data_IF_535027263607
#
_entry.id   IF_535027263607
#
_cell.length_a   1.000
_cell.length_b   1.000
_cell.length_c   1.000
_cell.angle_alpha   90.00
_cell.angle_beta   90.00
_cell.angle_gamma   90.00
#
_symmetry.space_group_name_H-M   'P 1'
#
loop_
_entity.id
_entity.type
_entity.pdbx_description
1 polymer ?
#
# COMPACT_ATOMS: atom_id res chain seq x y z
N UNK A 1 5.46 -8.37 -29.54
CA UNK A 1 4.22 -7.66 -29.41
C UNK A 1 2.66 -8.59 -29.54
N UNK A 2 2.72 -9.42 -29.98
CA UNK A 2 1.50 -10.14 -29.84
C UNK A 2 0.82 -10.57 -28.04
N UNK A 3 1.91 -10.56 -27.41
CA UNK A 3 1.66 -11.24 -25.96
C UNK A 3 1.44 -9.84 -25.04
N UNK A 4 2.27 -9.20 -25.14
CA UNK A 4 1.41 -7.92 -24.53
C UNK A 4 0.43 -6.91 -25.08
N UNK A 5 -0.17 -7.03 -26.39
CA UNK A 5 -1.81 -7.01 -26.28
C UNK A 5 -2.62 -7.77 -25.58
N UNK A 6 -2.25 -9.12 -25.89
CA UNK A 6 -3.50 -9.82 -24.94
C UNK A 6 -3.81 -9.73 -23.72
N UNK A 7 -2.55 -8.94 -22.50
CA UNK A 7 -2.22 -8.66 -21.41
C UNK A 7 -2.89 -7.68 -21.08
N UNK A 8 -2.87 -6.55 -22.10
CA UNK A 8 -3.02 -5.25 -21.57
C UNK A 8 -4.79 -5.51 -22.20
N UNK A 9 -5.43 -6.02 -23.21
CA UNK A 9 -6.95 -6.43 -23.25
C UNK A 9 -7.05 -7.07 -21.88
N UNK A 10 -6.40 -7.86 -21.17
CA UNK A 10 -6.95 -8.85 -20.13
C UNK A 10 -7.39 -7.98 -18.64
N UNK A 11 -6.25 -7.01 -18.55
CA UNK A 11 -6.07 -6.03 -17.64
C UNK A 11 -7.69 -4.89 -17.79
N UNK A 12 -7.53 -4.21 -19.05
CA UNK A 12 -8.69 -3.63 -19.05
C UNK A 12 -10.29 -4.17 -19.38
N UNK A 13 -10.36 -5.38 -19.48
CA UNK A 13 -11.25 -6.06 -18.92
C UNK A 13 -11.86 -6.45 -17.58
N UNK A 14 -10.34 -6.93 -17.32
CA UNK A 14 -10.47 -6.56 -15.39
C UNK A 14 -10.68 -5.51 -15.17
N UNK A 15 -10.48 -4.18 -15.64
CA UNK A 15 -11.10 -3.07 -15.03
C UNK A 15 -12.54 -2.84 -15.04
N UNK A 16 -12.88 -3.23 -16.59
CA UNK A 16 -14.34 -3.01 -16.39
C UNK A 16 -15.35 -3.69 -15.81
N UNK A 17 -14.92 -4.93 -15.32
CA UNK A 17 -15.22 -5.59 -14.73
C UNK A 17 -15.59 -5.20 -12.81
N UNK A 18 -14.46 -4.29 -12.28
CA UNK A 18 -14.77 -3.95 -11.00
C UNK A 18 -16.35 -3.22 -10.72
N UNK A 19 -16.37 -2.87 -9.36
CA UNK A 19 -17.57 -2.41 -9.24
C UNK A 19 -17.36 -1.24 -9.04
N UNK A 20 -18.70 -0.18 -9.70
CA UNK A 20 -18.47 1.71 -9.83
C UNK A 20 -17.65 2.18 -8.76
N UNK A 21 -17.86 1.49 -7.44
CA UNK A 21 -17.05 2.22 -6.27
C UNK A 21 -15.33 2.49 -6.38
N UNK A 22 -15.10 1.49 -6.71
CA UNK A 22 -13.75 0.66 -7.16
C UNK A 22 -12.96 1.45 -8.50
N UNK A 23 -13.73 1.45 -9.58
CA UNK A 23 -13.90 2.48 -10.82
C UNK A 23 -13.45 3.69 -10.58
N UNK A 24 -14.18 4.37 -9.56
CA UNK A 24 -14.32 5.39 -9.44
C UNK A 24 -12.78 6.01 -8.70
N UNK A 25 -12.34 5.09 -7.92
CA UNK A 25 -11.30 5.38 -6.90
C UNK A 25 -9.84 5.01 -8.07
N UNK A 26 -9.80 4.52 -8.74
CA UNK A 26 -9.25 4.49 -9.70
C UNK A 26 -8.62 5.52 -10.80
N UNK A 27 -9.70 6.23 -11.29
CA UNK A 27 -10.17 7.17 -12.01
C UNK A 27 -9.39 7.98 -11.74
N UNK A 28 -10.13 8.68 -10.02
CA UNK A 28 -9.63 9.64 -9.15
C UNK A 28 -7.61 9.85 -8.90
N UNK A 29 -7.71 8.05 -9.01
CA UNK A 29 -5.87 8.01 -8.80
C UNK A 29 -5.44 8.51 -10.32
N UNK A 30 -5.81 8.55 -11.28
CA UNK A 30 -5.25 8.53 -12.36
C UNK A 30 -5.31 9.71 -12.75
N UNK A 31 -6.47 10.66 -12.36
CA UNK A 31 -7.21 12.02 -12.42
C UNK A 31 -5.70 12.87 -11.72
N UNK A 32 -5.75 12.45 -10.70
CA UNK A 32 -4.60 12.78 -9.61
C UNK A 32 -3.26 13.10 -10.04
N UNK A 33 -2.68 11.90 -10.52
CA UNK A 33 -1.69 11.67 -11.61
C UNK A 33 -1.26 12.57 -12.76
N UNK A 34 -2.44 13.17 -13.42
CA UNK A 34 -2.60 13.14 -14.87
C UNK A 34 -2.41 11.77 -15.72
N UNK A 35 -2.55 10.77 -15.29
CA UNK A 35 -2.54 9.26 -16.31
C UNK A 35 -3.42 9.53 -16.60
N UNK A 36 -3.06 9.38 -18.53
CA UNK A 36 -4.82 9.10 -19.70
C UNK A 36 -4.99 8.20 -19.87
N UNK A 37 -6.45 7.94 -20.45
CA UNK A 37 -6.64 6.48 -20.76
C UNK A 37 -5.84 5.26 -21.08
N UNK A 38 -5.01 5.68 -22.04
CA UNK A 38 -3.93 4.84 -23.09
C UNK A 38 -3.22 4.49 -21.90
N UNK A 39 -2.68 5.45 -20.75
CA UNK A 39 -1.34 4.54 -19.95
C UNK A 39 -2.30 3.62 -18.66
N UNK A 40 -3.82 3.52 -19.02
CA UNK A 40 -4.31 3.04 -17.83
C UNK A 40 -4.10 1.13 -17.29
N UNK A 41 -4.01 0.69 -18.62
CA UNK A 41 -3.55 -0.86 -18.67
C UNK A 41 -1.80 -0.61 -17.86
N UNK A 42 -0.88 -0.31 -18.29
CA UNK A 42 0.28 0.01 -17.59
C UNK A 42 0.24 0.43 -16.31
N UNK A 43 -0.23 1.48 -15.59
CA UNK A 43 -0.49 1.91 -14.25
C UNK A 43 -1.47 0.68 -14.06
N UNK A 44 -2.13 0.30 -14.23
CA UNK A 44 -2.93 -1.23 -13.38
C UNK A 44 -2.42 -2.14 -13.16
N UNK A 45 -1.15 -2.55 -14.03
CA UNK A 45 -0.55 -3.44 -13.88
C UNK A 45 0.93 -3.47 -13.18
N UNK A 46 1.30 -2.41 -12.95
CA UNK A 46 2.25 -1.77 -11.82
C UNK A 46 1.54 -1.35 -10.46
N UNK A 47 0.67 -1.50 -10.22
CA UNK A 47 -0.41 -0.53 -9.15
C UNK A 47 -1.08 -1.84 -8.70
N UNK A 48 -1.03 -1.92 -7.01
CA UNK A 48 -1.82 -2.68 -5.70
C UNK A 48 -2.69 -1.82 -5.02
N UNK A 49 -4.19 -2.24 -5.40
CA UNK A 49 -4.87 -1.62 -4.56
C UNK A 49 -5.67 -2.52 -3.24
N UNK A 50 -5.81 -1.99 -2.48
CA UNK A 50 -6.24 -2.32 -1.15
C UNK A 50 -5.89 -1.17 0.01
N UNK A 51 -6.71 -2.14 1.66
CA UNK A 51 -7.19 -1.27 2.80
C UNK A 51 -5.73 -1.12 3.15
N UNK A 52 -5.95 0.57 4.11
CA UNK A 52 -5.01 0.76 4.60
C UNK A 52 -5.51 1.62 6.14
N UNK A 53 -4.78 1.19 7.04
CA UNK A 53 -5.26 1.28 8.67
C UNK A 53 -4.62 2.28 9.26
N UNK A 54 -5.10 3.72 9.44
CA UNK A 54 -4.65 4.33 9.98
C UNK A 54 -4.74 4.18 11.83
N UNK A 55 -4.22 4.64 12.93
CA UNK A 55 -4.12 4.57 14.18
C UNK A 55 -2.78 5.14 14.64
N UNK A 56 -3.02 5.53 16.07
CA UNK A 56 -2.28 6.45 16.79
C UNK A 56 -1.09 5.50 17.49
N UNK A 57 -1.73 4.16 18.47
CA UNK A 57 -0.38 3.35 18.88
C UNK A 57 -1.31 2.09 18.66
N UNK A 58 -1.13 1.52 17.22
CA UNK A 58 -1.82 0.26 17.24
C UNK A 58 -0.43 -0.84 17.56
N UNK A 59 -1.46 -2.07 18.08
CA UNK A 59 -0.31 -3.41 18.60
C UNK A 59 -0.38 -3.65 20.15
N UNK A 60 -1.06 -3.07 20.98
CA UNK A 60 -1.06 -3.00 22.23
C UNK A 60 -1.77 -4.35 23.13
N UNK A 61 -2.63 -5.14 21.87
CA UNK A 61 -3.08 -6.02 22.50
C UNK A 61 -2.61 -7.64 22.02
N UNK A 62 -2.99 -8.42 23.09
CA UNK A 62 -2.33 -10.12 22.90
C UNK A 62 -2.29 -10.34 21.76
N UNK A 63 -3.80 -10.29 20.73
CA UNK A 63 -3.79 -10.99 19.47
C UNK A 63 -3.11 -10.59 18.30
N UNK A 64 -2.23 -10.35 18.42
CA UNK A 64 -1.38 -9.08 17.17
C UNK A 64 -1.05 -10.07 15.80
N UNK A 65 -0.81 -10.85 15.79
CA UNK A 65 -0.70 -12.11 14.85
C UNK A 65 -2.56 -12.06 14.48
N UNK A 66 -3.26 -12.41 14.57
CA UNK A 66 -4.68 -12.39 14.28
C UNK A 66 -5.60 -11.23 13.98
N UNK A 67 -4.59 -9.79 14.50
CA UNK A 67 -5.55 -8.72 14.07
C UNK A 67 -4.81 -8.27 12.91
N UNK A 68 -3.22 -8.71 12.78
CA UNK A 68 -2.45 -8.47 11.29
C UNK A 68 -3.28 -9.39 10.14
N UNK A 69 -3.20 -10.74 10.72
CA UNK A 69 -3.94 -11.76 9.53
C UNK A 69 -5.53 -11.17 9.06
N UNK A 70 -6.27 -10.91 10.00
CA UNK A 70 -7.44 -10.58 9.64
C UNK A 70 -7.74 -9.36 8.44
N UNK A 71 -6.66 -8.14 9.00
CA UNK A 71 -6.46 -7.45 8.17
C UNK A 71 -6.18 -7.10 6.30
N UNK A 72 -4.55 -8.84 6.30
CA UNK A 72 -4.55 -8.73 5.27
C UNK A 72 -5.78 -9.35 4.27
N UNK A 73 -6.31 -10.65 4.81
CA UNK A 73 -7.69 -11.38 4.50
C UNK A 73 -8.71 -10.46 3.97
N UNK A 74 -8.99 -9.00 4.60
CA UNK A 74 -9.68 -7.73 4.37
C UNK A 74 -9.43 -7.17 3.13
N UNK A 75 -7.85 -7.62 2.73
CA UNK A 75 -7.37 -6.71 1.99
C UNK A 75 -6.14 -5.87 1.94
N UNK A 76 -6.05 -5.84 3.31
CA UNK A 76 -4.86 -4.56 3.79
C UNK A 76 -3.41 -5.20 3.26
N UNK A 77 -3.29 -3.63 2.87
CA UNK A 77 -1.92 -3.46 2.15
C UNK A 77 -0.57 -2.69 2.96
N UNK A 78 -1.32 -1.58 4.07
CA UNK A 78 -0.45 -1.23 4.70
C UNK A 78 -1.14 -0.67 6.36
N UNK A 79 -0.45 -0.31 6.93
CA UNK A 79 -0.59 0.44 8.11
C UNK A 79 -0.18 1.61 8.50
N UNK A 80 -0.59 2.92 8.79
CA UNK A 80 0.23 4.04 8.86
C UNK A 80 -0.46 4.18 10.58
N UNK A 81 0.83 4.70 11.31
CA UNK A 81 0.80 4.59 12.73
C UNK A 81 1.69 6.40 12.86
N UNK A 82 1.43 6.72 14.40
CA UNK A 82 2.33 7.53 14.73
C UNK A 82 3.48 6.61 15.36
N UNK A 83 3.14 5.50 15.88
CA UNK A 83 4.15 4.91 16.66
C UNK A 83 3.73 3.37 16.96
N UNK A 84 4.06 2.18 16.62
CA UNK A 84 3.53 1.08 16.90
C UNK A 84 4.36 0.54 18.75
N UNK A 85 2.85 0.30 19.05
CA UNK A 85 2.91 -0.14 20.55
C UNK A 85 4.07 -1.11 20.67
N UNK A 86 4.28 -1.85 20.28
CA UNK A 86 5.14 -3.14 20.06
C UNK A 86 5.48 -3.58 18.83
N UNK A 87 7.26 -3.41 18.96
CA UNK A 87 7.99 -4.42 17.98
C UNK A 87 6.75 -5.61 17.03
N UNK A 88 6.71 -6.69 18.06
CA UNK A 88 5.81 -7.81 17.46
C UNK A 88 4.98 -7.85 16.44
N UNK A 89 3.81 -6.61 16.95
CA UNK A 89 2.63 -6.47 15.63
C UNK A 89 3.22 -5.67 15.04
N UNK A 90 4.38 -4.90 14.62
CA UNK A 90 5.29 -4.40 13.57
C UNK A 90 5.50 -5.55 12.33
N UNK A 91 6.43 -6.77 13.16
CA UNK A 91 6.41 -7.63 12.66
C UNK A 91 5.56 -8.90 11.50
N UNK A 92 4.51 -8.45 12.74
CA UNK A 92 3.43 -8.88 12.09
C UNK A 92 2.88 -8.88 11.02
N UNK A 93 2.81 -7.79 10.98
CA UNK A 93 2.28 -6.66 9.53
C UNK A 93 3.49 -7.44 8.46
N UNK A 94 4.66 -7.19 8.54
CA UNK A 94 5.65 -7.70 7.68
C UNK A 94 5.42 -8.67 7.04
N UNK A 95 5.44 -10.28 8.46
CA UNK A 95 5.01 -11.23 7.58
C UNK A 95 3.96 -11.55 6.79
N UNK A 96 2.93 -10.53 6.91
CA UNK A 96 1.83 -10.99 6.11
C UNK A 96 2.05 -9.74 5.12
N UNK A 97 2.96 -9.32 4.13
CA UNK A 97 3.51 -8.89 3.30
C UNK A 97 2.40 -7.46 3.74
N UNK A 98 2.14 -6.80 4.71
CA UNK A 98 1.60 -5.04 4.69
C UNK A 98 2.45 -4.08 5.19
N UNK A 99 2.80 -3.10 4.60
CA UNK A 99 4.09 -2.04 4.68
C UNK A 99 3.76 -1.28 6.15
N UNK A 100 4.37 -1.16 6.92
CA UNK A 100 3.89 -1.13 8.79
C UNK A 100 4.78 0.49 9.11
N UNK A 101 4.42 1.79 7.57
CA UNK A 101 4.55 2.93 8.11
C UNK A 101 4.18 3.64 9.16
N UNK A 102 5.40 4.73 9.20
CA UNK A 102 5.10 5.50 10.55
C UNK A 102 5.26 6.73 10.21
N UNK A 103 4.25 7.80 10.34
CA UNK A 103 4.36 9.38 10.28
C UNK A 103 5.89 9.74 10.44
N UNK A 104 6.28 10.58 9.60
CA UNK A 104 7.52 11.83 9.97
C UNK A 104 7.27 12.36 10.99
N UNK A 105 8.46 12.59 11.52
CA UNK A 105 8.30 13.73 12.61
C UNK A 105 7.45 15.12 12.22
N UNK A 106 6.56 15.56 12.34
CA UNK A 106 5.68 16.63 12.75
C UNK A 106 5.15 16.22 11.65
N UNK A 107 4.82 15.55 11.02
CA UNK A 107 3.15 15.09 10.03
C UNK A 107 2.33 15.29 10.80
N UNK A 108 1.15 15.95 10.95
CA UNK A 108 0.00 15.90 11.45
C UNK A 108 -1.19 15.75 10.14
N UNK A 109 -1.60 14.72 9.54
CA UNK A 109 -2.38 14.50 8.55
C UNK A 109 -3.50 14.63 8.48
N UNK A 110 -4.68 15.05 8.33
CA UNK A 110 -6.48 14.51 8.55
C UNK A 110 -6.97 14.01 7.94
N UNK A 111 -6.27 12.86 8.02
CA UNK A 111 -6.91 11.37 7.35
C UNK A 111 -8.64 11.27 7.77
N UNK A 112 -9.21 10.76 6.60
CA UNK A 112 -10.98 10.50 6.53
C UNK A 112 -11.16 9.30 6.17
N UNK A 113 -11.86 8.94 6.78
CA UNK A 113 -12.36 7.24 6.42
C UNK A 113 -12.76 7.47 4.57
N UNK A 114 -12.16 6.89 3.66
CA UNK A 114 -12.62 7.18 2.34
C UNK A 114 -11.67 7.45 1.77
N UNK A 115 -10.51 8.02 2.24
CA UNK A 115 -9.24 8.61 1.64
C UNK A 115 -8.51 7.70 1.39
N UNK A 116 -7.98 8.56 0.07
CA UNK A 116 -6.80 7.09 -0.68
C UNK A 116 -5.67 7.69 -0.81
N UNK A 117 -4.77 7.02 -0.13
CA UNK A 117 -3.26 7.27 0.33
C UNK A 117 -2.40 6.02 -1.06
N UNK A 118 -2.25 7.23 -2.08
CA UNK A 118 -1.05 6.91 -3.48
C UNK A 118 0.06 7.01 -2.35
N UNK A 119 0.81 5.86 -2.74
CA UNK A 119 2.36 5.91 -2.58
C UNK A 119 2.98 4.89 -3.87
N UNK A 120 3.96 6.04 -4.63
CA UNK A 120 4.73 6.02 -5.50
C UNK A 120 6.05 5.11 -5.19
N UNK A 121 6.54 4.12 -6.15
CA UNK A 121 7.59 3.37 -6.13
C UNK A 121 8.29 2.44 -5.24
N UNK A 122 6.97 1.72 -4.33
CA UNK A 122 7.63 1.34 -3.08
C UNK A 122 8.73 0.12 -3.43
N UNK A 123 8.61 -0.84 -4.41
CA UNK A 123 9.41 -1.65 -4.92
C UNK A 123 10.92 -1.46 -4.68
N UNK A 124 10.87 -0.14 -5.56
CA UNK A 124 12.13 0.45 -6.41
C UNK A 124 13.10 0.96 -4.88
N UNK A 125 12.01 1.59 -3.83
CA UNK A 125 12.59 2.21 -2.85
C UNK A 125 13.23 1.23 -2.10
N UNK A 126 12.12 0.20 -1.65
CA UNK A 126 12.60 -1.25 -0.68
C UNK A 126 14.40 -2.01 -1.28
N UNK A 127 13.90 -1.80 -2.22
CA UNK A 127 15.36 -2.05 -2.85
C UNK A 127 16.54 -1.56 -2.50
N UNK A 128 16.45 -0.70 -3.26
CA UNK A 128 17.59 0.94 -2.94
C UNK A 128 17.35 1.14 -1.60
N UNK A 129 16.57 0.46 -0.64
CA UNK A 129 17.17 0.83 0.75
C UNK A 129 16.38 2.25 1.10
N UNK A 130 15.79 3.10 0.73
CA UNK A 130 14.81 4.49 1.33
C UNK A 130 14.04 3.86 2.64
N UNK A 131 13.98 4.82 2.96
CA UNK A 131 12.93 4.43 3.82
C UNK A 131 11.80 5.94 4.33
N UNK A 132 12.08 6.92 3.75
CA UNK A 132 11.33 7.89 3.67
C UNK A 132 10.70 8.18 2.41
N UNK A 133 9.19 8.47 2.13
CA UNK A 133 8.04 8.05 0.81
C UNK A 133 7.48 9.17 1.09
N UNK A 134 7.33 9.94 0.18
CA UNK A 134 5.92 10.94 0.14
C UNK A 134 4.93 10.61 -0.65
N UNK A 135 3.37 10.41 0.31
CA UNK A 135 2.55 9.91 0.07
C UNK A 135 1.52 11.01 -0.55
N UNK A 136 0.86 10.93 -1.18
CA UNK A 136 -0.16 11.83 -2.06
C UNK A 136 -1.72 10.99 -0.71
N UNK A 137 -2.15 11.94 -0.14
CA UNK A 137 -3.82 11.72 0.38
C UNK A 137 -4.84 12.72 -0.53
N UNK A 138 -5.56 11.70 -1.10
CA UNK A 138 -6.86 12.27 -1.78
C UNK A 138 -7.81 11.95 -0.89
N UNK A 139 -8.60 12.96 -0.64
CA UNK A 139 -9.95 12.75 -0.10
C UNK A 139 -10.96 13.39 -0.68
N UNK A 140 -12.00 13.90 -0.35
CA UNK A 140 -13.39 14.33 -1.14
C UNK A 140 -12.75 15.71 -1.75
N UNK A 141 -12.32 16.64 -0.96
CA UNK A 141 -12.21 18.30 -1.23
C UNK A 141 -10.74 18.71 -0.90
N UNK A 142 -9.99 17.36 -0.48
CA UNK A 142 -8.21 17.35 -0.84
C UNK A 142 -7.76 17.13 -1.58
N UNK A 143 -6.50 17.38 -1.75
CA UNK A 143 -4.95 16.64 -2.43
C UNK A 143 -3.69 17.19 -1.39
N UNK A 144 -3.23 16.33 -0.66
CA UNK A 144 -1.97 16.82 0.05
C UNK A 144 -1.30 15.77 0.19
N UNK A 145 0.07 16.23 0.22
CA UNK A 145 1.49 15.51 0.74
C UNK A 145 1.68 15.08 2.22
N UNK A 146 1.42 13.76 2.42
CA UNK A 146 2.17 13.65 3.60
C UNK A 146 3.56 12.46 3.50
N UNK A 147 4.31 12.62 4.32
CA UNK A 147 5.97 11.96 4.60
C UNK A 147 5.44 10.90 5.49
N UNK A 148 5.69 9.76 4.82
CA UNK A 148 5.85 8.38 5.18
C UNK A 148 7.15 7.73 5.50
N UNK A 149 6.96 6.97 6.54
CA UNK A 149 8.65 6.24 6.78
C UNK A 149 8.80 5.08 7.41
N UNK A 150 9.18 4.06 6.71
CA UNK A 150 9.64 2.91 6.83
C UNK A 150 10.92 2.36 7.49
N UNK A 151 10.86 2.75 8.23
CA UNK A 151 12.42 2.48 9.38
C UNK A 151 12.50 1.40 10.33
N UNK A 152 13.85 0.79 9.89
CA UNK A 152 14.64 0.15 10.74
C UNK A 152 14.12 -1.60 10.36
N UNK A 153 13.59 -1.69 8.67
CA UNK A 153 13.56 -2.91 8.15
C UNK A 153 15.01 -3.12 8.19
N UNK A 154 14.88 -4.30 8.59
CA UNK A 154 16.39 -5.54 7.99
C UNK A 154 16.35 -5.72 6.51
N UNK A 155 17.46 -6.48 6.48
CA UNK A 155 17.08 -7.38 5.48
C UNK A 155 16.60 -8.03 4.76
N UNK A 156 16.29 -9.40 6.02
CA UNK A 156 15.05 -10.28 5.70
C UNK A 156 13.65 -10.00 5.46
N UNK A 157 13.62 -8.80 6.64
CA UNK A 157 11.89 -8.11 6.15
C UNK A 157 11.57 -7.24 5.01
N UNK A 158 12.69 -6.91 4.39
CA UNK A 158 12.50 -6.29 3.32
C UNK A 158 12.19 -7.41 1.96
N UNK A 159 12.73 -8.69 1.76
CA UNK A 159 12.90 -10.12 1.55
C UNK A 159 11.69 -9.99 1.50
N UNK A 160 10.67 -10.42 2.46
CA UNK A 160 9.46 -10.78 3.08
C UNK A 160 8.19 -9.91 2.44
N UNK A 161 8.59 -8.59 2.33
CA UNK A 161 7.32 -7.56 2.00
C UNK A 161 8.08 -7.82 0.76
N UNK A 162 8.79 -7.65 -0.24
CA UNK A 162 9.44 -7.81 -1.77
C UNK A 162 8.26 -9.05 -1.90
N UNK A 163 8.65 -10.38 -1.68
CA UNK A 163 7.74 -11.70 -1.90
C UNK A 163 5.97 -11.48 -1.53
N UNK A 164 5.81 -10.33 -1.15
CA UNK A 164 4.17 -10.17 -0.72
C UNK A 164 3.77 -10.88 0.82
N UNK A 165 4.60 -11.94 0.68
CA UNK A 165 4.34 -12.67 2.81
C UNK A 165 6.09 -13.44 3.06
N UNK A 166 5.15 -13.58 4.15
CA UNK A 166 6.54 -14.57 5.02
C UNK A 166 6.85 -15.88 4.01
N UNK A 167 5.60 -16.87 4.12
CA UNK A 167 5.20 -17.80 3.70
C UNK A 167 5.57 -17.73 1.63
N UNK A 168 5.60 -16.73 0.89
CA UNK A 168 5.81 -16.90 -0.01
C UNK A 168 7.40 -16.41 -0.35
N UNK A 169 8.34 -16.06 0.61
CA UNK A 169 9.86 -15.54 0.17
C UNK A 169 10.70 -16.97 1.05
N UNK A 170 9.92 -18.29 1.18
CA UNK A 170 10.61 -19.48 1.16
C UNK A 170 10.25 -20.53 -0.29
N UNK A 171 9.67 -19.92 -1.11
CA UNK A 171 9.37 -20.44 -2.29
C UNK A 171 10.21 -20.18 -3.52
N UNK A 172 11.49 -19.27 -3.26
CA UNK A 172 12.27 -19.41 -4.16
C UNK A 172 12.97 -20.27 -4.27
#
# INVERSE_FOLDING_TARGET
AKASKSFDLELEAGYMNLGEELKALVDKVMDAKGINQDERADFLSKTNFGSCIFALKPGDGSAREQAASCQRVLGGLANISVEYATKRYRSNLINWGMLPFTLAKGETPNFEVGDIILIDGIKVALISGESKFEALCIGKDKKEKVLLELNDLTKPEKEILLAGSLINSYQK
#
